data_IF_742915593478
#
_entry.id   IF_742915593478
#
_cell.length_a   1.000
_cell.length_b   1.000
_cell.length_c   1.000
_cell.angle_alpha   90.00
_cell.angle_beta   90.00
_cell.angle_gamma   90.00
#
_symmetry.space_group_name_H-M   'P 1'
#
loop_
_entity.id
_entity.type
_entity.pdbx_description
1 polymer ?
#
# COMPACT_ATOMS: atom_id res chain seq x y z
N UNK A 1 1.33 -0.81 -19.11
CA UNK A 1 1.87 -1.87 -18.18
C UNK A 1 0.28 -2.63 -18.02
N UNK A 2 0.49 -3.74 -17.96
CA UNK A 2 -0.88 -4.91 -17.62
C UNK A 2 -1.00 -5.00 -16.04
N UNK A 3 -2.22 -4.94 -15.73
CA UNK A 3 -2.66 -4.99 -14.55
C UNK A 3 -3.72 -5.71 -13.84
N UNK A 4 -3.37 -6.77 -12.99
CA UNK A 4 -4.05 -7.51 -12.87
C UNK A 4 -5.62 -6.68 -12.07
N UNK A 5 -6.97 -6.93 -12.07
CA UNK A 5 -7.37 -6.55 -11.17
C UNK A 5 -9.03 -7.21 -10.82
N UNK A 6 -9.50 -6.81 -10.10
CA UNK A 6 -10.98 -7.29 -9.48
C UNK A 6 -11.88 -6.24 -9.47
N UNK A 7 -13.32 -6.76 -10.85
CA UNK A 7 -14.43 -5.22 -10.41
C UNK A 7 -15.83 -6.17 -10.10
N UNK A 8 -16.45 -5.39 -9.84
CA UNK A 8 -17.79 -5.88 -9.76
C UNK A 8 -18.63 -4.92 -9.18
N UNK A 9 -19.78 -4.80 -9.26
CA UNK A 9 -21.08 -4.02 -9.18
C UNK A 9 -21.07 -2.84 -10.58
N UNK A 10 -22.16 -1.73 -9.95
CA UNK A 10 -22.48 -0.45 -11.08
C UNK A 10 -22.79 0.60 -10.01
N UNK A 11 -22.51 1.61 -10.82
CA UNK A 11 -22.88 3.05 -9.94
C UNK A 11 -21.45 3.96 -9.36
N UNK A 12 -21.14 5.03 -8.78
CA UNK A 12 -20.11 5.49 -8.28
C UNK A 12 -19.03 4.41 -8.37
N UNK A 13 -17.32 4.67 -9.22
CA UNK A 13 -16.49 3.52 -8.64
C UNK A 13 -15.70 4.13 -6.78
N UNK A 14 -15.59 3.12 -6.78
CA UNK A 14 -14.35 3.09 -5.70
C UNK A 14 -13.11 2.18 -5.85
N UNK A 15 -12.28 2.50 -5.69
CA UNK A 15 -11.13 1.94 -6.17
C UNK A 15 -9.88 1.30 -4.78
N UNK A 16 -9.52 0.12 -4.80
CA UNK A 16 -9.61 -0.32 -3.48
C UNK A 16 -7.98 -0.57 -3.58
N UNK A 17 -7.49 0.04 -2.69
CA UNK A 17 -5.59 -0.31 -3.25
C UNK A 17 -5.15 -1.21 -2.14
N UNK A 18 -4.60 -2.55 -2.13
CA UNK A 18 -4.23 -3.48 -0.64
C UNK A 18 -2.93 -3.24 -0.05
N UNK A 19 -2.78 -3.93 0.78
CA UNK A 19 -1.11 -3.28 1.57
C UNK A 19 -0.07 -4.17 0.97
N UNK A 20 1.03 -4.60 1.31
CA UNK A 20 2.30 -5.29 1.03
C UNK A 20 1.69 -6.43 1.25
N UNK A 21 2.37 -7.68 0.74
CA UNK A 21 2.35 -9.07 0.69
C UNK A 21 0.23 -9.29 0.27
N UNK A 22 -0.26 -8.77 0.53
CA UNK A 22 -2.41 -8.74 0.58
C UNK A 22 -2.44 -9.23 -0.80
N UNK A 23 -2.33 -8.72 -1.91
CA UNK A 23 -3.32 -8.79 -2.97
C UNK A 23 -4.42 -8.01 -2.70
N UNK A 24 -5.22 -8.20 -4.08
CA UNK A 24 -6.90 -7.59 -3.85
C UNK A 24 -7.26 -8.66 -3.45
N UNK A 25 -7.37 -9.55 -3.09
CA UNK A 25 -7.76 -10.40 -2.55
C UNK A 25 -8.21 -10.08 -0.75
N UNK A 26 -7.34 -9.19 -0.19
CA UNK A 26 -7.80 -8.47 0.65
C UNK A 26 -8.74 -8.01 0.89
N UNK A 27 -9.33 -7.66 0.01
CA UNK A 27 -10.41 -6.44 -0.76
C UNK A 27 -11.77 -7.39 -0.97
N UNK A 28 -12.00 -8.78 -0.69
CA UNK A 28 -13.09 -9.63 -1.03
C UNK A 28 -14.53 -9.08 -0.11
N UNK A 29 -14.51 -9.32 1.20
CA UNK A 29 -15.48 -9.06 2.32
C UNK A 29 -16.02 -7.60 1.49
N UNK A 30 -15.29 -6.64 1.65
CA UNK A 30 -15.55 -4.96 1.37
C UNK A 30 -16.58 -5.50 -0.08
N UNK A 31 -15.71 -6.04 -0.90
CA UNK A 31 -15.80 -5.87 -2.60
C UNK A 31 -17.68 -6.59 -2.35
N UNK A 32 -18.11 -7.89 -2.06
CA UNK A 32 -19.33 -8.36 -0.95
C UNK A 32 -20.38 -7.43 -0.96
N UNK A 33 -19.70 -6.61 0.03
CA UNK A 33 -20.83 -5.69 0.46
C UNK A 33 -20.90 -4.67 -0.42
N UNK A 34 -20.37 -3.61 -0.79
CA UNK A 34 -20.14 -2.45 -2.26
C UNK A 34 -20.94 -2.87 -3.07
N UNK A 35 -20.58 -4.06 -4.40
CA UNK A 35 -21.07 -4.60 -5.57
C UNK A 35 -22.54 -4.02 -5.48
N UNK A 36 -23.25 -4.31 -4.39
CA UNK A 36 -24.69 -3.90 -4.77
C UNK A 36 -24.96 -2.75 -4.91
N UNK A 37 -24.31 -1.32 -4.35
CA UNK A 37 -24.32 0.34 -4.56
C UNK A 37 -23.03 0.48 -5.13
N UNK A 38 -22.14 0.37 -5.49
CA UNK A 38 -20.97 0.73 -6.24
C UNK A 38 -20.43 0.04 -7.18
N UNK A 39 -19.93 0.54 -8.27
CA UNK A 39 -19.07 0.14 -8.78
C UNK A 39 -17.51 0.15 -8.16
N UNK A 40 -17.13 -1.39 -7.58
CA UNK A 40 -15.85 -1.69 -7.08
C UNK A 40 -14.76 -1.75 -7.87
N UNK A 41 -13.27 -1.43 -7.61
CA UNK A 41 -12.24 -2.07 -8.66
C UNK A 41 -11.41 -2.07 -7.43
N UNK A 42 -10.66 -3.36 -7.64
CA UNK A 42 -10.00 -3.84 -6.82
C UNK A 42 -8.38 -4.31 -7.80
N UNK A 43 -7.62 -3.36 -7.95
CA UNK A 43 -6.06 -3.52 -9.00
C UNK A 43 -5.21 -4.47 -8.01
N UNK A 44 -4.63 -5.30 -8.25
CA UNK A 44 -3.13 -5.43 -7.66
C UNK A 44 -2.27 -4.25 -8.22
N UNK A 45 -1.17 -4.41 -6.96
CA UNK A 45 -0.04 -3.15 -7.20
C UNK A 45 0.83 -3.85 -7.92
N UNK A 46 2.02 -3.13 -8.04
CA UNK A 46 2.90 -3.53 -8.93
C UNK A 46 3.90 -4.72 -8.47
N UNK A 47 3.78 -5.73 -9.45
CA UNK A 47 3.98 -6.89 -8.63
C UNK A 47 3.45 -8.06 -8.34
N UNK A 48 2.40 -7.46 -8.01
CA UNK A 48 1.21 -8.58 -7.17
C UNK A 48 0.42 -8.98 -8.60
N UNK A 49 -0.26 -10.49 -8.18
CA UNK A 49 -1.07 -11.01 -8.90
C UNK A 49 -0.68 -11.06 -10.21
N UNK A 50 -1.03 -11.21 -11.56
CA UNK A 50 -0.75 -10.87 -12.74
C UNK A 50 -0.13 -9.39 -13.17
N UNK A 51 -0.30 -8.78 -12.38
CA UNK A 51 0.51 -7.25 -12.61
C UNK A 51 1.45 -7.51 -12.95
N UNK A 52 2.14 -6.24 -14.04
CA UNK A 52 3.65 -6.19 -14.39
C UNK A 52 4.61 -5.65 -13.11
N UNK A 53 5.54 -6.79 -13.23
CA UNK A 53 6.47 -6.68 -12.30
C UNK A 53 7.67 -5.60 -12.26
N UNK A 54 7.73 -4.56 -11.54
CA UNK A 54 8.93 -3.75 -11.62
C UNK A 54 10.09 -4.25 -12.05
N UNK A 55 11.00 -3.52 -13.45
CA UNK A 55 11.46 -4.01 -13.60
C UNK A 55 13.34 -4.19 -13.51
N UNK A 56 13.36 -3.20 -12.04
CA UNK A 56 14.49 -2.75 -11.34
C UNK A 56 15.41 -2.07 -11.77
N UNK A 57 15.15 -1.50 -12.76
CA UNK A 57 16.36 -0.12 -13.84
C UNK A 57 16.65 0.93 -13.00
N UNK A 58 15.24 1.46 -12.40
CA UNK A 58 15.54 2.28 -11.70
C UNK A 58 14.57 2.11 -10.48
N UNK A 59 14.95 3.34 -9.31
CA UNK A 59 13.94 3.04 -7.65
C UNK A 59 12.72 3.42 -8.48
N UNK A 60 11.72 2.63 -7.67
CA UNK A 60 10.09 2.97 -7.76
C UNK A 60 10.17 3.59 -6.96
N UNK A 61 9.20 4.52 -7.41
CA UNK A 61 8.67 5.72 -6.75
C UNK A 61 6.86 5.15 -6.45
N UNK A 62 6.04 6.13 -5.33
CA UNK A 62 4.99 6.10 -5.22
C UNK A 62 3.96 7.15 -6.38
N UNK A 63 4.43 7.40 -7.36
CA UNK A 63 3.91 7.92 -8.50
C UNK A 63 3.74 6.77 -9.48
N UNK A 64 5.26 5.80 -10.01
CA UNK A 64 5.13 4.63 -10.58
C UNK A 64 3.91 3.28 -10.42
N UNK A 65 3.48 3.47 -8.87
CA UNK A 65 2.44 2.70 -7.92
C UNK A 65 1.12 3.14 -8.47
N UNK A 66 1.26 4.58 -8.45
CA UNK A 66 -0.12 5.84 -8.50
C UNK A 66 -1.06 5.38 -9.82
N UNK A 67 0.29 5.63 -10.99
CA UNK A 67 -0.01 5.41 -12.40
C UNK A 67 -1.13 4.42 -12.46
N UNK A 68 -1.33 2.85 -11.83
CA UNK A 68 -2.03 1.99 -12.09
C UNK A 68 -3.48 2.58 -11.97
N UNK A 69 -3.74 3.86 -10.94
CA UNK A 69 -5.28 3.85 -10.87
C UNK A 69 -5.67 5.27 -12.44
N UNK A 70 -4.59 5.35 -13.15
CA UNK A 70 -5.06 6.08 -14.29
C UNK A 70 -6.01 5.19 -15.18
N UNK A 71 -6.06 4.05 -15.68
CA UNK A 71 -7.06 3.47 -16.28
C UNK A 71 -8.43 3.34 -15.70
N UNK A 72 -8.71 3.41 -14.39
CA UNK A 72 -10.23 3.48 -13.97
C UNK A 72 -10.78 4.40 -13.70
N UNK A 73 -9.39 5.76 -13.71
CA UNK A 73 -10.33 6.99 -13.98
C UNK A 73 -11.10 7.80 -14.99
N UNK A 74 -12.05 8.02 -14.53
CA UNK A 74 -12.85 8.69 -15.64
C UNK A 74 -12.66 9.74 -17.09
N UNK A 75 -12.64 10.14 -17.52
CA UNK A 75 -12.60 10.37 -18.91
C UNK A 75 -13.48 11.79 -18.49
N UNK A 76 -14.34 11.92 -17.86
CA UNK A 76 -15.11 12.76 -17.81
C UNK A 76 -14.93 13.76 -16.22
N UNK A 77 -16.20 14.63 -15.84
CA UNK A 77 -16.12 15.40 -14.69
C UNK A 77 -16.59 14.15 -13.06
N UNK A 78 -16.64 13.01 -13.43
CA UNK A 78 -17.46 12.13 -12.39
C UNK A 78 -16.27 11.54 -11.18
N UNK A 79 -16.47 12.00 -10.58
CA UNK A 79 -15.98 11.74 -9.30
C UNK A 79 -15.70 10.05 -8.60
N UNK A 80 -14.41 9.79 -8.14
CA UNK A 80 -14.60 8.78 -7.61
C UNK A 80 -13.83 8.15 -5.94
N UNK A 81 -14.52 7.51 -5.33
CA UNK A 81 -13.70 7.34 -4.16
C UNK A 81 -12.84 6.63 -3.94
N UNK A 82 -11.69 6.50 -3.16
CA UNK A 82 -10.34 5.62 -3.18
C UNK A 82 -10.25 5.20 -1.38
N UNK A 83 -10.13 3.83 -1.86
CA UNK A 83 -9.29 3.35 0.24
C UNK A 83 -8.14 2.61 0.08
N UNK A 84 -7.16 3.05 0.47
CA UNK A 84 -5.73 2.56 0.76
C UNK A 84 -5.80 1.97 1.82
N UNK A 85 -5.10 1.01 2.09
CA UNK A 85 -4.42 0.20 3.51
C UNK A 85 -2.75 0.27 3.30
N UNK A 86 -2.06 0.68 4.42
CA UNK A 86 -0.61 0.23 4.43
C UNK A 86 0.44 0.99 2.97
N UNK A 87 0.70 0.25 2.78
CA UNK A 87 1.11 0.70 1.44
C UNK A 87 0.32 1.35 0.26
N UNK A 88 -0.80 0.81 0.29
CA UNK A 88 -2.24 1.05 -0.93
C UNK A 88 -2.44 2.15 -0.20
N UNK A 89 -2.24 2.37 0.89
CA UNK A 89 -2.84 3.82 1.92
C UNK A 89 -1.81 5.06 1.12
N UNK A 90 -0.30 4.70 1.24
CA UNK A 90 0.74 5.76 0.54
C UNK A 90 0.23 5.64 -0.73
N UNK A 91 0.17 5.03 -1.29
CA UNK A 91 -0.36 4.96 -3.23
C UNK A 91 -1.14 5.25 -3.22
N UNK A 92 -2.53 5.52 -2.91
CA UNK A 92 -3.58 6.28 -2.55
C UNK A 92 -3.67 7.47 -1.93
N UNK A 93 -3.01 7.94 -1.51
CA UNK A 93 -2.14 9.62 -1.12
C UNK A 93 -1.61 9.99 -2.39
N UNK A 94 -1.00 9.43 -2.93
CA UNK A 94 0.11 9.73 -4.38
C UNK A 94 -1.08 10.19 -5.65
N UNK A 95 -1.76 9.04 -5.76
CA UNK A 95 -3.25 8.69 -6.62
C UNK A 95 -4.01 10.49 -6.54
N UNK A 96 -4.31 10.49 -5.22
CA UNK A 96 -5.19 11.61 -4.82
C UNK A 96 -4.50 12.80 -5.22
N UNK A 97 -3.14 13.21 -5.25
CA UNK A 97 -2.20 14.39 -5.60
C UNK A 97 -2.21 14.69 -6.99
N UNK A 98 -1.93 13.00 -7.57
CA UNK A 98 -1.95 13.04 -9.24
C UNK A 98 -3.25 13.46 -9.81
N UNK A 99 -4.36 13.34 -9.39
CA UNK A 99 -5.54 12.93 -10.26
C UNK A 99 -6.65 13.98 -9.26
N UNK A 100 -6.26 14.85 -8.63
CA UNK A 100 -6.77 15.30 -7.70
C UNK A 100 -8.35 16.28 -7.78
N UNK A 101 -8.54 16.14 -9.48
CA UNK A 101 -9.26 16.98 -10.07
C UNK A 101 -10.53 15.48 -10.02
N UNK A 102 -10.48 14.19 -10.07
CA UNK A 102 -11.21 13.30 -10.37
C UNK A 102 -11.53 12.58 -8.65
N UNK A 103 -10.58 12.82 -7.69
CA UNK A 103 -11.07 12.05 -6.22
C UNK A 103 -11.36 12.62 -5.63
N UNK A 104 -12.84 12.17 -4.74
CA UNK A 104 -13.58 12.98 -3.97
C UNK A 104 -13.31 12.57 -2.50
N UNK A 105 -13.31 11.57 -2.24
CA UNK A 105 -13.66 11.01 -0.87
C UNK A 105 -11.69 9.77 -0.83
N UNK A 106 -11.38 10.15 -0.17
CA UNK A 106 -9.87 9.04 0.69
C UNK A 106 -10.02 8.58 1.80
N UNK A 107 -10.64 7.09 1.66
CA UNK A 107 -10.14 6.51 3.14
C UNK A 107 -8.79 5.81 2.98
N UNK A 108 -8.09 6.61 3.92
CA UNK A 108 -6.93 5.56 4.67
C UNK A 108 -6.96 5.20 5.88
N UNK A 109 -6.57 3.49 5.46
CA UNK A 109 -6.33 2.67 6.54
C UNK A 109 -5.03 2.23 7.14
N UNK A 110 -4.45 2.99 8.10
CA UNK A 110 -2.77 2.60 8.93
C UNK A 110 -2.02 2.79 7.36
N UNK A 111 -2.07 4.19 6.53
CA UNK A 111 -0.80 4.61 5.95
C UNK A 111 0.33 4.29 6.63
N UNK A 112 1.64 4.22 5.37
CA UNK A 112 2.69 3.95 5.94
C UNK A 112 4.07 5.14 5.14
N UNK A 113 3.28 6.52 4.87
CA UNK A 113 4.38 7.39 4.36
C UNK A 113 5.65 7.72 5.53
N UNK A 114 6.36 6.40 5.94
CA UNK A 114 7.28 6.43 6.52
C UNK A 114 8.30 7.19 6.83
N UNK A 115 8.66 7.88 5.63
CA UNK A 115 9.52 8.57 5.65
C UNK A 115 9.30 10.35 6.11
N UNK A 116 7.84 10.38 6.39
CA UNK A 116 7.66 11.57 7.39
C UNK A 116 7.96 11.56 8.66
N UNK A 117 8.40 10.39 9.15
CA UNK A 117 8.89 9.85 10.30
C UNK A 117 10.09 10.48 10.81
N UNK A 118 11.08 10.95 10.33
CA UNK A 118 12.35 11.75 9.99
C UNK A 118 12.01 13.15 10.02
N UNK A 119 10.96 13.51 9.06
CA UNK A 119 10.44 14.96 8.85
C UNK A 119 9.96 15.60 10.35
N UNK A 120 9.20 14.58 11.20
CA UNK A 120 8.30 14.85 12.45
C UNK A 120 9.44 14.37 13.05
N UNK A 121 10.71 14.96 13.27
CA UNK A 121 11.52 14.13 14.55
C UNK A 121 11.41 12.86 14.88
N UNK A 122 10.71 12.03 14.63
CA UNK A 122 10.74 10.92 15.23
C UNK A 122 11.19 9.54 14.84
N UNK A 123 12.62 10.27 15.32
CA UNK A 123 14.10 9.45 14.71
C UNK A 123 14.18 8.20 15.44
N UNK A 124 14.04 7.55 16.29
CA UNK A 124 13.74 5.87 17.10
C UNK A 124 13.15 5.18 16.30
N UNK A 125 11.64 5.77 15.71
CA UNK A 125 10.57 4.92 15.11
C UNK A 125 11.36 5.13 12.98
N UNK A 126 11.90 6.36 12.81
CA UNK A 126 12.69 5.89 11.50
C UNK A 126 13.35 5.02 11.17
N UNK A 127 14.49 4.73 12.60
CA UNK A 127 15.99 3.96 12.25
C UNK A 127 14.87 2.85 12.18
N UNK A 128 13.62 2.04 13.25
CA UNK A 128 13.01 0.67 13.36
C UNK A 128 12.27 0.39 11.81
N UNK A 129 12.22 1.07 11.07
CA UNK A 129 11.32 0.82 9.63
C UNK A 129 12.59 0.83 8.93
N UNK A 130 13.45 1.64 8.67
CA UNK A 130 14.75 1.40 8.34
C UNK A 130 15.82 0.51 8.11
N UNK A 131 15.58 -0.14 9.67
CA UNK A 131 15.89 -2.02 9.56
C UNK A 131 15.59 -2.38 9.18
N UNK A 132 14.00 -2.63 9.18
CA UNK A 132 13.35 -3.44 8.45
C UNK A 132 13.19 -3.42 6.90
N UNK A 133 13.47 -2.28 6.28
CA UNK A 133 13.79 -1.99 5.06
C UNK A 133 15.27 -2.36 4.53
N UNK A 134 16.56 -2.37 5.57
CA UNK A 134 17.68 -2.67 5.33
C UNK A 134 17.65 -4.30 4.97
N UNK A 135 16.59 -4.91 6.05
CA UNK A 135 16.43 -6.71 6.20
C UNK A 135 15.95 -7.05 4.98
N UNK A 136 14.97 -6.31 4.36
CA UNK A 136 14.20 -7.01 2.96
C UNK A 136 15.17 -6.63 1.59
N UNK A 137 15.85 -5.21 2.09
CA UNK A 137 16.78 -5.50 1.23
C UNK A 137 18.27 -6.02 1.02
N UNK A 138 18.26 -6.16 1.84
CA UNK A 138 19.80 -7.35 2.26
C UNK A 138 19.33 -8.99 1.60
N UNK A 139 18.23 -9.51 2.42
CA UNK A 139 17.69 -10.61 2.26
C UNK A 139 17.08 -10.90 0.65
N UNK A 140 16.67 -9.83 -0.16
CA UNK A 140 16.55 -10.03 -1.27
C UNK A 140 17.33 -10.03 -2.28
N UNK A 141 18.58 -9.01 -2.32
CA UNK A 141 20.02 -9.16 -3.28
C UNK A 141 20.46 -10.64 -2.55
N UNK A 142 20.54 -11.06 -1.28
CA UNK A 142 21.16 -12.64 -1.40
C UNK A 142 20.04 -13.95 -2.12
N UNK A 143 18.55 -13.26 -2.34
CA UNK A 143 18.21 -14.27 -2.57
C UNK A 143 17.39 -15.41 -1.68
N UNK A 144 17.37 -14.51 -0.35
CA UNK A 144 17.33 -15.32 1.23
C UNK A 144 15.70 -15.05 1.68
N UNK A 145 14.59 -15.08 0.68
CA UNK A 145 13.64 -14.33 0.77
C UNK A 145 12.52 -15.22 1.77
N UNK A 146 13.13 -16.20 2.32
CA UNK A 146 12.52 -17.35 3.46
C UNK A 146 13.03 -16.50 4.76
N UNK A 147 14.31 -16.22 4.76
CA UNK A 147 14.61 -15.70 6.16
C UNK A 147 13.35 -14.10 6.29
N UNK A 148 14.08 -13.26 4.64
CA UNK A 148 12.69 -11.92 4.48
C UNK A 148 11.64 -11.86 5.48
N UNK A 149 11.01 -13.27 4.86
CA UNK A 149 9.47 -13.33 5.35
C UNK A 149 9.33 -13.84 6.74
N UNK A 150 10.38 -14.56 7.37
CA UNK A 150 10.33 -14.99 8.66
C UNK A 150 10.13 -14.07 9.76
N UNK A 151 11.03 -12.65 9.47
CA UNK A 151 11.22 -11.36 10.23
C UNK A 151 9.94 -10.50 9.84
N UNK A 152 9.91 -10.47 8.50
CA UNK A 152 8.71 -9.97 8.09
C UNK A 152 7.62 -10.23 9.07
N UNK A 153 6.90 -11.00 9.25
CA UNK A 153 5.79 -12.10 9.36
C UNK A 153 5.53 -11.76 11.14
N UNK A 154 6.86 -12.46 11.65
CA UNK A 154 6.99 -12.33 13.43
C UNK A 154 6.68 -10.18 13.72
N UNK A 155 7.38 -9.78 12.87
CA UNK A 155 7.55 -8.22 12.78
C UNK A 155 5.99 -7.74 12.98
N UNK A 156 5.38 -7.69 11.88
CA UNK A 156 4.07 -6.99 11.89
C UNK A 156 2.86 -8.17 12.19
N UNK A 157 2.95 -9.40 12.76
CA UNK A 157 1.87 -9.99 13.70
C UNK A 157 2.13 -10.34 15.08
N UNK A 158 3.14 -11.14 15.51
CA UNK A 158 3.16 -11.51 16.49
C UNK A 158 4.90 -12.56 16.32
N UNK A 159 5.55 -12.78 18.01
CA UNK A 159 6.56 -13.33 17.59
C UNK A 159 6.01 -15.10 17.57
N UNK A 160 6.86 -15.91 16.71
CA UNK A 160 6.09 -17.50 16.67
C UNK A 160 5.20 -17.13 14.76
N UNK A 161 4.35 -16.30 14.70
CA UNK A 161 3.72 -16.35 13.79
C UNK A 161 4.00 -17.11 12.23
N UNK A 162 5.15 -17.15 12.07
CA UNK A 162 5.67 -17.67 10.64
C UNK A 162 6.15 -19.06 11.16
N UNK A 163 6.43 -19.34 12.47
CA UNK A 163 6.74 -20.51 12.84
C UNK A 163 5.40 -21.61 12.36
N UNK A 164 4.06 -20.91 12.81
CA UNK A 164 2.98 -21.45 12.88
C UNK A 164 2.26 -21.80 11.58
N UNK A 165 2.59 -21.14 10.72
CA UNK A 165 2.21 -20.95 9.19
C UNK A 165 2.82 -22.39 9.00
N UNK A 166 1.65 -23.36 8.09
CA UNK A 166 2.12 -24.17 7.31
C UNK A 166 3.11 -24.38 6.03
N UNK A 167 3.65 -25.35 5.05
CA UNK A 167 5.00 -24.62 4.12
C UNK A 167 3.89 -23.61 3.42
N UNK A 168 2.85 -24.52 2.14
CA UNK A 168 2.13 -23.85 1.72
C UNK A 168 1.83 -22.31 1.73
N UNK A 169 1.86 -22.06 3.42
CA UNK A 169 1.17 -20.37 3.59
C UNK A 169 2.77 -20.03 3.33
N UNK A 170 3.83 -20.32 3.88
CA UNK A 170 4.95 -19.66 4.09
C UNK A 170 5.40 -19.45 2.59
N UNK A 171 5.52 -20.36 1.84
CA UNK A 171 5.45 -19.87 -0.04
C UNK A 171 4.57 -19.21 -0.30
N UNK A 172 3.65 -18.88 -0.06
CA UNK A 172 2.50 -17.71 -0.66
C UNK A 172 2.90 -16.33 0.05
N UNK A 173 3.48 -16.32 1.18
CA UNK A 173 4.03 -15.14 2.03
C UNK A 173 5.59 -14.81 1.69
N UNK A 174 6.19 -16.07 0.65
CA UNK A 174 7.78 -15.46 0.52
C UNK A 174 7.12 -15.29 -1.46
N UNK A 175 6.44 -15.33 -1.93
CA UNK A 175 6.15 -14.89 -2.98
C UNK A 175 5.78 -13.41 -3.09
N UNK A 176 4.67 -13.14 -2.40
CA UNK A 176 3.62 -11.64 -1.96
C UNK A 176 4.59 -11.26 -1.73
N UNK A 177 6.49 -10.86 -0.77
CA UNK A 177 7.25 -10.29 -0.13
C UNK A 177 7.97 -9.95 -0.95
N UNK A 178 8.26 -10.26 -2.42
CA UNK A 178 9.35 -9.48 -3.69
C UNK A 178 9.41 -8.51 -4.23
N UNK A 179 7.63 -8.34 -4.49
CA UNK A 179 7.33 -6.73 -4.73
C UNK A 179 7.72 -5.80 -3.60
N UNK A 180 7.90 -6.01 -1.95
CA UNK A 180 8.26 -5.57 -1.15
C UNK A 180 9.45 -4.58 -1.13
N UNK A 181 10.70 -5.31 -1.64
CA UNK A 181 12.00 -4.94 -2.03
C UNK A 181 12.00 -3.64 -3.09
N UNK A 182 10.73 -3.17 -3.81
CA UNK A 182 10.71 -1.88 -4.56
C UNK A 182 10.26 -0.98 -3.53
N UNK A 183 9.27 -1.22 -3.39
CA UNK A 183 7.82 -0.65 -2.21
C UNK A 183 8.84 0.18 -0.90
N UNK A 184 9.68 -0.66 -0.80
CA UNK A 184 10.85 0.36 0.35
C UNK A 184 11.14 1.67 -0.62
N UNK A 185 11.87 1.59 -1.44
CA UNK A 185 12.64 2.46 -2.58
C UNK A 185 11.34 3.35 -2.69
N UNK A 186 10.23 3.11 -3.24
CA UNK A 186 8.89 4.18 -3.08
C UNK A 186 8.62 4.95 -1.85
N UNK A 187 8.45 4.01 -0.87
CA UNK A 187 7.88 4.83 0.19
C UNK A 187 8.74 5.78 1.09
N UNK A 188 10.38 5.22 1.56
CA UNK A 188 11.38 5.95 1.91
C UNK A 188 12.11 7.00 1.34
N UNK A 189 12.24 7.07 -0.13
CA UNK A 189 12.25 7.65 -1.17
C UNK A 189 11.52 9.26 -1.04
N UNK A 190 10.29 8.90 -1.19
CA UNK A 190 9.45 10.10 -0.69
C UNK A 190 9.83 11.42 -0.26
N UNK A 191 9.01 12.64 -0.34
CA UNK A 191 9.67 13.95 -0.15
C UNK A 191 8.38 14.93 -0.19
N UNK A 192 7.51 14.52 -0.61
CA UNK A 192 6.11 15.26 0.08
C UNK A 192 6.02 15.92 1.34
N UNK A 193 6.01 17.33 1.71
CA UNK A 193 5.76 17.30 3.07
C UNK A 193 4.21 17.46 3.30
N UNK A 194 3.89 17.21 4.97
CA UNK A 194 2.66 17.34 5.53
C UNK A 194 2.07 18.27 5.03
N UNK A 195 2.24 19.73 4.91
CA UNK A 195 1.69 20.31 4.25
C UNK A 195 1.07 20.53 2.82
N UNK A 196 2.23 20.00 2.04
CA UNK A 196 2.00 19.90 0.60
C UNK A 196 0.89 18.71 0.54
N UNK A 197 1.07 17.38 1.30
CA UNK A 197 -0.32 16.65 1.46
C UNK A 197 -1.79 17.19 1.53
N UNK A 198 -1.56 18.34 2.70
CA UNK A 198 -2.56 18.94 3.00
C UNK A 198 -3.57 19.64 1.98
N UNK A 199 -2.47 19.96 1.32
CA UNK A 199 -3.12 20.91 -0.26
C UNK A 199 -3.93 20.02 -1.25
N UNK A 200 -3.96 19.08 -1.16
CA UNK A 200 -3.96 18.21 -2.60
C UNK A 200 -4.78 16.78 -1.96
N UNK A 201 -4.90 16.48 -0.88
CA UNK A 201 -5.39 15.03 -0.62
C UNK A 201 -7.07 16.11 -0.63
N UNK A 202 -8.15 15.14 -0.90
CA UNK A 202 -9.50 15.30 -1.00
C UNK A 202 -10.39 15.91 0.50
N UNK A 203 -10.83 17.24 0.18
CA UNK A 203 -11.40 17.15 1.54
C UNK A 203 -11.97 16.23 2.73
N UNK A 204 -13.14 15.69 1.52
CA UNK A 204 -13.26 13.96 2.40
C UNK A 204 -12.39 13.22 2.76
N UNK A 205 -11.14 13.10 3.26
CA UNK A 205 -10.34 12.40 3.50
C UNK A 205 -10.48 11.54 5.08
N UNK A 206 -10.57 10.53 5.51
CA UNK A 206 -10.34 10.25 6.84
C UNK A 206 -8.96 9.08 6.70
N UNK A 207 -8.64 8.87 7.95
CA UNK A 207 -7.28 8.46 8.31
C UNK A 207 -7.88 7.29 9.68
N UNK A 208 -7.79 5.85 9.37
CA UNK A 208 -8.44 4.83 10.36
C UNK A 208 -7.01 4.41 10.94
N UNK A 209 -6.94 4.70 12.31
CA UNK A 209 -6.15 3.51 13.21
C UNK A 209 -6.51 2.85 14.03
N UNK A 210 -5.88 1.27 14.33
CA UNK A 210 -6.36 0.51 15.11
C UNK A 210 -4.85 0.82 16.37
N UNK A 211 -6.27 0.64 17.48
CA UNK A 211 -5.85 0.83 18.47
C UNK A 211 -4.24 0.11 19.49
N UNK A 212 -4.20 -1.24 18.56
CA UNK A 212 -3.35 -2.14 18.87
C UNK A 212 -2.14 -2.46 18.11
N UNK A 213 -2.46 -1.38 16.65
CA UNK A 213 -1.10 -1.54 15.64
C UNK A 213 0.07 -0.82 16.23
N UNK A 214 0.70 -1.69 15.86
CA UNK A 214 2.76 -1.54 15.57
C UNK A 214 2.41 0.42 15.69
N UNK A 215 3.51 0.93 16.66
CA UNK A 215 3.71 2.32 16.83
C UNK A 215 3.63 2.69 15.59
N UNK A 216 4.54 2.45 14.06
CA UNK A 216 4.64 3.23 13.60
C UNK A 216 3.73 3.36 12.56
N UNK A 217 2.68 2.80 12.31
CA UNK A 217 1.40 2.99 11.86
C UNK A 217 0.56 4.27 12.05
N UNK A 218 1.07 4.60 13.23
CA UNK A 218 0.39 5.98 14.19
C UNK A 218 0.98 7.30 13.37
N UNK A 219 1.53 7.40 12.25
CA UNK A 219 1.99 8.43 11.67
C UNK A 219 1.04 10.12 11.81
N UNK A 220 -0.38 9.40 11.33
CA UNK A 220 -1.33 10.58 11.93
C UNK A 220 -2.38 10.50 13.26
N UNK A 221 -1.85 9.79 13.93
CA UNK A 221 -2.37 9.79 15.45
C UNK A 221 -2.09 10.89 16.52
N UNK A 222 -2.32 12.32 16.26
CA UNK A 222 -2.72 13.33 17.29
C UNK A 222 -3.47 12.72 18.70
#
# INVERSE_FOLDING_TARGET
>A
MDVDFYEAGTGQSVILLHSTVSGNRQWRRLLDILKDHQRVIAPNLIGYGSTTSWSGDTLQTLKDQAEIVRQFIPNDDTKISMVGHSFGGSVAMMAAKIFSGNIDKLILIEPNPNYLLRDMGRHADFAEVSAMRDCIKTNGKKNTWDVAAAIFTNYFNHDGAWEAMDDRRKELVINALKPNFHEWDAVMNESTSIEEWEKHLPKETSVLSCKKTIKLNNIFSY
#
